data_IF_746833157507
#
_entry.id   IF_746833157507
#
_cell.length_a   1.000
_cell.length_b   1.000
_cell.length_c   1.000
_cell.angle_alpha   90.00
_cell.angle_beta   90.00
_cell.angle_gamma   90.00
#
_symmetry.space_group_name_H-M   'P 1'
#
loop_
_entity.id
_entity.type
_entity.pdbx_description
1 polymer ?
#
# COMPACT_ATOMS: atom_id res chain seq x y z
N UNK A 1 -2.08 -12.93 2.47
CA UNK A 1 -0.96 -11.32 2.30
C UNK A 1 -2.04 -10.65 1.61
N UNK A 2 -2.05 -9.56 2.22
CA UNK A 2 -3.26 -8.48 1.73
C UNK A 2 -3.06 -7.11 1.52
N UNK A 3 -3.58 -6.41 0.40
CA UNK A 3 -2.85 -5.36 -0.65
C UNK A 3 -4.08 -4.11 -0.24
N UNK A 4 -3.82 -2.95 -0.31
CA UNK A 4 -3.92 -1.93 0.63
C UNK A 4 -4.11 -0.69 -0.79
N UNK A 5 -4.79 0.24 -0.97
CA UNK A 5 -5.07 1.34 -1.22
C UNK A 5 -4.64 2.53 -0.53
N UNK A 6 -3.94 3.49 -0.72
CA UNK A 6 -3.95 4.99 0.11
C UNK A 6 -4.56 5.30 -0.56
N UNK A 7 -5.57 6.48 0.32
CA UNK A 7 -6.17 7.33 0.06
C UNK A 7 -5.38 8.62 -0.59
N UNK A 8 -5.12 8.88 -1.25
CA UNK A 8 -4.51 9.91 -2.01
C UNK A 8 -5.22 11.35 -2.47
N UNK A 9 -5.06 12.11 -2.03
CA UNK A 9 -5.21 13.31 -2.29
C UNK A 9 -4.99 13.67 -3.85
N UNK A 10 -5.66 12.92 -5.01
CA UNK A 10 -5.57 13.40 -6.65
C UNK A 10 -4.48 12.21 -7.26
N UNK A 11 -4.96 11.42 -7.90
CA UNK A 11 -4.94 10.44 -9.26
C UNK A 11 -3.66 9.61 -8.89
N UNK A 12 -2.87 10.02 -7.27
CA UNK A 12 -1.75 8.38 -7.36
C UNK A 12 -2.37 7.53 -6.63
N UNK A 13 -2.02 6.55 -8.01
CA UNK A 13 -1.77 5.20 -7.52
C UNK A 13 -1.14 4.24 -7.11
N UNK A 14 -1.15 4.96 -5.81
CA UNK A 14 -0.45 4.34 -4.31
C UNK A 14 -0.89 3.13 -3.81
N UNK A 15 0.01 1.64 -3.59
CA UNK A 15 -0.69 0.75 -3.16
C UNK A 15 0.08 0.75 -2.29
N UNK A 16 -0.24 0.05 -0.88
CA UNK A 16 0.59 -0.50 -0.01
C UNK A 16 0.55 -2.39 -0.17
N UNK A 17 1.63 -3.18 0.40
CA UNK A 17 1.29 -4.21 0.79
C UNK A 17 2.18 -4.95 1.67
N UNK A 18 1.09 -6.09 2.24
CA UNK A 18 2.12 -6.47 3.10
C UNK A 18 2.84 -7.92 2.73
N UNK A 19 3.97 -7.17 3.36
CA UNK A 19 5.39 -8.40 2.73
C UNK A 19 5.23 -8.95 4.78
N UNK A 20 5.29 -8.95 5.46
CA UNK A 20 5.62 -9.48 6.56
C UNK A 20 4.69 -9.05 7.99
N UNK A 21 3.93 -10.33 8.47
CA UNK A 21 3.45 -10.32 9.69
C UNK A 21 3.99 -10.44 10.91
N UNK A 22 4.40 -9.54 11.97
CA UNK A 22 4.70 -9.47 13.25
C UNK A 22 3.99 -9.44 14.28
N UNK A 23 4.31 -10.14 15.59
CA UNK A 23 3.05 -9.87 16.83
C UNK A 23 2.70 -8.26 16.87
N UNK A 24 4.07 -7.37 16.72
CA UNK A 24 3.08 -5.72 17.16
C UNK A 24 2.79 -5.18 15.65
N UNK A 25 2.81 -5.37 14.91
CA UNK A 25 2.63 -4.85 13.43
C UNK A 25 2.76 -5.44 12.00
N UNK A 26 3.08 -4.94 10.81
CA UNK A 26 3.40 -5.38 9.60
C UNK A 26 4.29 -4.78 9.01
N UNK A 27 5.17 -5.61 8.45
CA UNK A 27 5.81 -5.04 7.30
C UNK A 27 5.46 -4.98 6.25
N UNK A 28 5.21 -3.26 5.56
CA UNK A 28 4.94 -3.29 4.56
C UNK A 28 5.31 -2.56 2.95
N UNK A 29 5.06 -3.09 1.72
CA UNK A 29 6.05 -2.49 0.61
C UNK A 29 4.82 -1.61 0.06
N UNK A 30 4.98 0.11 0.20
CA UNK A 30 4.44 0.98 -0.22
C UNK A 30 5.03 1.35 -1.57
N UNK A 31 4.26 1.38 -2.48
CA UNK A 31 4.38 1.62 -3.97
C UNK A 31 3.86 3.17 -4.27
N UNK A 32 4.45 4.20 -4.60
CA UNK A 32 3.97 5.33 -5.50
C UNK A 32 4.06 5.40 -6.96
N UNK A 33 3.29 6.02 -7.56
CA UNK A 33 3.54 6.47 -8.84
C UNK A 33 3.68 7.86 -9.16
N UNK A 34 4.77 7.98 -9.01
CA UNK A 34 4.87 9.84 -9.61
C UNK A 34 5.27 10.35 -10.99
N UNK A 35 4.63 10.76 -11.63
CA UNK A 35 5.02 10.87 -13.23
C UNK A 35 5.70 9.95 -14.11
N UNK A 36 5.44 9.00 -13.82
CA UNK A 36 5.93 8.17 -14.75
C UNK A 36 7.43 7.16 -13.73
N UNK A 37 8.04 7.70 -13.07
CA UNK A 37 8.40 6.98 -12.17
C UNK A 37 7.66 5.99 -10.61
N UNK A 38 8.42 4.66 -10.66
CA UNK A 38 7.57 3.94 -9.26
C UNK A 38 8.52 3.91 -8.34
N UNK A 39 8.07 4.28 -7.39
CA UNK A 39 8.87 4.56 -5.78
C UNK A 39 8.17 3.26 -4.92
N UNK A 40 9.30 2.46 -4.76
CA UNK A 40 9.15 1.41 -3.88
C UNK A 40 9.78 1.58 -2.33
N UNK A 41 9.03 1.50 -1.63
CA UNK A 41 9.87 1.71 -0.40
C UNK A 41 9.10 0.43 0.35
N UNK A 42 9.99 -0.14 1.40
CA UNK A 42 9.71 -1.25 2.43
C UNK A 42 10.10 -0.24 3.95
N UNK A 43 8.61 0.08 4.81
CA UNK A 43 8.55 0.68 5.96
C UNK A 43 7.44 -0.44 6.95
N UNK A 44 8.08 -0.37 8.26
CA UNK A 44 6.78 -0.48 9.16
C UNK A 44 5.67 -0.17 9.63
N UNK A 45 4.62 -0.30 9.77
CA UNK A 45 3.18 0.08 10.49
C UNK A 45 3.06 -0.94 11.93
N UNK A 46 2.85 -0.35 12.81
CA UNK A 46 2.42 -0.77 13.72
C UNK A 46 0.94 -1.29 13.50
N UNK A 47 0.51 -2.50 14.57
CA UNK A 47 -0.64 -2.73 14.53
C UNK A 47 -1.74 -1.78 14.49
N UNK A 48 -1.58 -1.23 15.89
CA UNK A 48 -2.94 0.15 15.90
C UNK A 48 -2.92 1.01 15.09
N UNK A 49 -1.79 1.68 14.38
CA UNK A 49 -1.41 2.54 13.10
C UNK A 49 -2.50 1.70 11.89
N UNK A 50 -2.00 0.91 11.25
CA UNK A 50 -3.02 0.11 10.93
C UNK A 50 -4.16 -0.51 10.95
N UNK A 51 -4.65 -0.83 12.21
CA UNK A 51 -6.31 -0.72 11.99
C UNK A 51 -6.83 0.50 11.94
N UNK A 52 -5.90 1.72 12.89
CA UNK A 52 -6.36 2.69 12.72
C UNK A 52 -7.11 3.60 10.95
N UNK A 53 -6.24 3.22 10.31
CA UNK A 53 -5.90 3.36 9.04
C UNK A 53 -7.07 2.60 8.11
N UNK A 54 -7.31 1.66 8.25
CA UNK A 54 -8.64 0.80 7.91
C UNK A 54 -10.29 1.54 8.53
N UNK A 55 -10.14 1.68 10.01
CA UNK A 55 -10.79 2.55 10.46
C UNK A 55 -11.42 3.42 9.73
N UNK A 56 -10.75 4.54 9.89
CA UNK A 56 -10.55 6.01 8.79
C UNK A 56 -10.77 5.80 7.89
N UNK A 57 -10.80 4.78 6.76
CA UNK A 57 -10.88 4.55 4.88
C UNK A 57 -9.25 5.43 4.75
N UNK A 58 -8.47 5.48 5.54
CA UNK A 58 -6.97 5.90 4.97
C UNK A 58 -6.47 4.99 4.29
N UNK A 59 -6.66 3.79 4.36
CA UNK A 59 -6.37 2.27 4.14
C UNK A 59 -7.53 1.70 3.23
N UNK A 60 -7.96 1.29 2.08
CA UNK A 60 -8.86 0.36 1.70
C UNK A 60 -8.44 -0.95 1.26
N UNK A 61 -8.92 -1.72 1.82
CA UNK A 61 -8.41 -3.34 1.33
C UNK A 61 -8.34 -3.59 -0.44
N UNK A 62 -7.84 -3.91 -1.09
CA UNK A 62 -7.93 -4.47 -2.47
C UNK A 62 -8.17 -6.07 -2.69
N UNK A 63 -8.82 -6.75 -3.32
CA UNK A 63 -9.10 -8.11 -3.23
C UNK A 63 -8.26 -8.87 -4.23
N UNK A 64 -8.02 -7.70 -5.37
CA UNK A 64 -6.96 -8.18 -6.46
C UNK A 64 -6.06 -6.84 -6.47
N UNK A 65 -4.48 -8.02 -6.01
CA UNK A 65 -3.15 -7.00 -6.01
C UNK A 65 -3.36 -6.04 -7.75
N UNK A 66 -3.04 -4.44 -7.60
CA UNK A 66 -3.12 -4.00 -8.35
C UNK A 66 -1.79 -4.51 -9.43
N UNK A 67 -1.67 -5.43 -9.98
CA UNK A 67 -0.61 -6.01 -11.57
C UNK A 67 -0.78 -4.35 -12.48
N UNK A 68 -0.42 -3.25 -12.09
CA UNK A 68 -0.08 -2.25 -12.86
C UNK A 68 0.67 -2.90 -13.91
N UNK A 69 0.77 -3.81 -14.85
CA UNK A 69 1.36 -4.41 -15.76
C UNK A 69 2.80 -3.75 -16.39
N UNK A 70 4.06 -3.90 -16.34
CA UNK A 70 4.83 -2.91 -17.06
C UNK A 70 4.45 -2.86 -18.59
N UNK A 71 4.10 -1.60 -18.92
CA UNK A 71 3.57 -1.55 -20.07
C UNK A 71 4.98 -1.27 -20.74
N UNK A 72 5.93 -2.52 -20.87
CA UNK A 72 7.10 -2.33 -21.80
C UNK A 72 6.89 -1.91 -23.36
N UNK A 73 6.93 -0.46 -23.60
CA UNK A 73 6.68 0.16 -24.87
C UNK A 73 7.79 -0.34 -26.35
#
# INVERSE_FOLDING_TARGET
>A
MGSYTLKSIGKSGDYMTIVRELEDGYVVRIVRDKDGYVDETTDYISKTLFESCIRTGYLTKIEEPVQKMAVNA
#
